data_IF_441688765604
#
_entry.id   IF_441688765604
#
_cell.length_a   1.000
_cell.length_b   1.000
_cell.length_c   1.000
_cell.angle_alpha   90.00
_cell.angle_beta   90.00
_cell.angle_gamma   90.00
#
_symmetry.space_group_name_H-M   'P 1'
#
loop_
_entity.id
_entity.type
_entity.pdbx_description
1 polymer ?
#
# COMPACT_ATOMS: atom_id res chain seq x y z
N UNK A 1 -11.51 -23.79 -14.55
CA UNK A 1 -10.26 -22.61 -14.54
C UNK A 1 -10.50 -22.22 -13.00
N UNK A 2 -9.21 -21.73 -12.57
CA UNK A 2 -9.06 -21.09 -11.65
C UNK A 2 -8.67 -19.51 -11.34
N UNK A 3 -9.60 -18.90 -10.86
CA UNK A 3 -9.54 -17.68 -10.57
C UNK A 3 -8.45 -16.96 -9.29
N UNK A 4 -7.16 -16.52 -9.14
CA UNK A 4 -6.54 -15.89 -8.26
C UNK A 4 -6.85 -14.62 -8.20
N UNK A 5 -7.09 -14.13 -7.02
CA UNK A 5 -7.51 -13.08 -7.17
C UNK A 5 -6.51 -12.12 -6.49
N UNK A 6 -5.97 -11.06 -6.51
CA UNK A 6 -4.44 -10.24 -6.19
C UNK A 6 -4.21 -9.15 -6.51
N UNK A 7 -2.21 -9.22 -6.87
CA UNK A 7 -1.85 -7.99 -6.53
C UNK A 7 -0.63 -8.39 -5.46
N UNK A 8 -0.49 -9.53 -4.57
CA UNK A 8 0.29 -9.86 -3.75
C UNK A 8 1.34 -10.42 -3.89
N UNK A 9 2.26 -10.70 -3.46
CA UNK A 9 3.36 -11.80 -3.62
C UNK A 9 2.73 -13.06 -3.44
N UNK A 10 2.35 -13.20 -2.55
CA UNK A 10 1.27 -14.96 -2.39
C UNK A 10 -0.17 -15.09 -3.69
N UNK A 11 -0.86 -13.93 -4.14
CA UNK A 11 -1.20 -13.85 -5.45
C UNK A 11 -0.52 -15.06 -6.65
N UNK A 12 1.04 -14.33 -6.68
CA UNK A 12 1.68 -14.10 -7.57
C UNK A 12 2.58 -15.88 -7.24
N UNK A 13 3.08 -16.29 -6.34
CA UNK A 13 3.35 -17.77 -5.70
C UNK A 13 2.67 -18.99 -5.86
N UNK A 14 0.69 -18.26 -5.50
CA UNK A 14 0.83 -19.32 -6.02
C UNK A 14 0.02 -19.69 -7.51
N UNK A 15 -0.24 -18.20 -8.44
CA UNK A 15 0.26 -18.69 -9.62
C UNK A 15 1.48 -19.50 -10.40
N UNK A 16 2.41 -19.12 -9.62
CA UNK A 16 3.67 -20.13 -10.00
C UNK A 16 3.47 -21.55 -9.44
N UNK A 17 2.92 -21.84 -8.64
CA UNK A 17 2.59 -23.43 -7.91
C UNK A 17 1.92 -24.03 -8.73
N UNK A 18 0.68 -23.07 -9.53
CA UNK A 18 -0.87 -23.55 -10.51
C UNK A 18 0.05 -23.86 -11.67
N UNK A 19 0.59 -23.29 -12.42
CA UNK A 19 1.76 -23.12 -13.46
C UNK A 19 2.37 -24.33 -13.50
N UNK A 20 3.34 -24.55 -12.08
CA UNK A 20 4.15 -25.75 -12.47
C UNK A 20 3.28 -26.98 -12.53
N UNK A 21 2.01 -26.66 -11.90
CA UNK A 21 1.33 -28.18 -11.65
C UNK A 21 0.26 -28.36 -12.99
N UNK A 22 0.48 -27.18 -13.96
CA UNK A 22 -0.41 -27.80 -15.22
C UNK A 22 -1.90 -27.09 -15.25
N UNK A 23 -1.68 -26.52 -13.86
CA UNK A 23 -3.91 -26.23 -14.00
C UNK A 23 -4.07 -24.43 -14.71
N UNK A 24 -5.15 -24.44 -15.36
CA UNK A 24 -5.76 -23.06 -15.70
C UNK A 24 -5.57 -22.51 -14.96
N UNK A 25 -5.39 -21.43 -14.74
CA UNK A 25 -5.64 -20.49 -13.95
C UNK A 25 -5.81 -18.63 -14.50
N UNK A 26 -6.40 -18.00 -14.28
CA UNK A 26 -6.66 -16.60 -14.66
C UNK A 26 -5.90 -15.79 -12.92
N UNK A 27 -5.23 -14.73 -13.05
CA UNK A 27 -4.36 -13.72 -11.63
C UNK A 27 -5.00 -12.45 -11.62
N UNK A 28 -5.94 -11.83 -11.09
CA UNK A 28 -6.62 -10.51 -11.54
C UNK A 28 -5.57 -9.24 -10.31
N UNK A 29 -5.55 -8.21 -11.04
CA UNK A 29 -4.48 -7.37 -10.12
C UNK A 29 -5.80 -5.68 -10.33
N UNK A 30 -5.89 -5.22 -9.04
CA UNK A 30 -7.11 -3.74 -9.32
C UNK A 30 -5.84 -2.71 -9.59
N UNK A 31 -4.52 -2.98 -9.93
CA UNK A 31 -3.79 -2.26 -10.04
C UNK A 31 -2.56 -2.12 -11.45
N UNK A 32 -2.29 -0.73 -11.93
CA UNK A 32 -1.23 -0.74 -13.13
C UNK A 32 -0.17 -1.69 -13.12
N UNK A 33 0.57 -1.37 -11.93
CA UNK A 33 1.87 -2.32 -11.16
C UNK A 33 1.80 -3.71 -11.32
N UNK A 34 0.66 -3.75 -10.15
CA UNK A 34 0.81 -5.10 -10.08
C UNK A 34 0.44 -6.25 -11.53
N UNK A 35 -0.24 -5.32 -12.14
CA UNK A 35 -0.56 -6.03 -13.82
C UNK A 35 0.72 -6.36 -14.63
N UNK A 36 0.79 -5.04 -14.98
CA UNK A 36 2.56 -5.40 -15.61
C UNK A 36 3.21 -6.05 -15.00
N UNK A 37 3.28 -6.40 -13.71
CA UNK A 37 4.33 -6.91 -12.68
C UNK A 37 4.53 -8.79 -12.93
N UNK A 38 2.96 -8.98 -12.88
CA UNK A 38 2.67 -10.43 -13.15
C UNK A 38 2.26 -10.99 -14.81
N UNK A 39 1.95 -9.69 -15.83
CA UNK A 39 1.43 -9.56 -16.96
C UNK A 39 3.25 -10.07 -17.80
N UNK A 40 4.14 -9.60 -17.31
CA UNK A 40 6.06 -9.76 -17.59
C UNK A 40 5.96 -12.07 -17.43
N UNK A 41 5.52 -12.11 -16.50
CA UNK A 41 5.71 -13.68 -16.12
C UNK A 41 4.27 -14.32 -16.76
N UNK A 42 3.25 -14.11 -16.46
CA UNK A 42 2.19 -14.78 -16.90
C UNK A 42 1.02 -14.70 -17.66
N UNK A 43 2.16 -13.64 -18.68
CA UNK A 43 1.52 -13.21 -19.58
C UNK A 43 0.13 -12.73 -20.09
N UNK A 44 -1.01 -13.34 -21.30
CA UNK A 44 -2.34 -12.98 -21.08
C UNK A 44 -3.24 -13.61 -20.05
N UNK A 45 -2.52 -14.38 -18.80
CA UNK A 45 -3.53 -14.82 -17.85
C UNK A 45 -3.71 -13.87 -16.85
N UNK A 46 -2.90 -12.89 -16.62
CA UNK A 46 -3.36 -11.89 -16.49
C UNK A 46 -4.29 -10.74 -16.17
N UNK A 47 -5.66 -10.12 -16.09
CA UNK A 47 -6.07 -9.33 -16.27
C UNK A 47 -5.83 -8.17 -14.96
N UNK A 48 -6.36 -6.76 -15.31
CA UNK A 48 -6.10 -5.65 -14.73
C UNK A 48 -7.75 -5.11 -14.64
N UNK A 49 -8.54 -5.38 -13.88
CA UNK A 49 -9.92 -5.22 -13.37
C UNK A 49 -10.07 -5.01 -11.90
N UNK A 50 -10.97 -4.48 -11.91
CA UNK A 50 -12.21 -3.91 -10.75
C UNK A 50 -13.46 -4.41 -10.55
N UNK A 51 -13.81 -5.84 -9.73
CA UNK A 51 -15.09 -6.22 -9.67
C UNK A 51 -15.82 -5.24 -8.89
N UNK A 52 -17.17 -5.57 -9.62
CA UNK A 52 -18.50 -5.50 -8.51
C UNK A 52 -19.30 -6.72 -8.31
N UNK A 53 -20.01 -6.85 -7.94
CA UNK A 53 -20.93 -7.99 -7.28
C UNK A 53 -21.07 -9.00 -8.98
N UNK A 54 -21.81 -7.98 -9.66
CA UNK A 54 -22.18 -8.08 -11.03
C UNK A 54 -21.34 -9.00 -12.16
N UNK A 55 -19.93 -8.08 -12.17
CA UNK A 55 -18.86 -7.84 -13.39
C UNK A 55 -18.21 -9.17 -12.39
N UNK A 56 -18.39 -9.82 -11.34
CA UNK A 56 -17.64 -11.20 -10.95
C UNK A 56 -18.04 -12.08 -11.11
N UNK A 57 -19.76 -11.91 -11.02
CA UNK A 57 -20.19 -13.17 -11.13
C UNK A 57 -20.40 -13.23 -12.78
N UNK A 58 -20.47 -12.42 -13.93
CA UNK A 58 -20.16 -12.34 -14.93
C UNK A 58 -18.86 -13.10 -15.35
N UNK A 59 -17.56 -12.39 -14.78
CA UNK A 59 -16.30 -13.14 -15.21
C UNK A 59 -16.29 -14.14 -15.11
N UNK A 60 -16.76 -15.31 -13.75
CA UNK A 60 -16.86 -16.26 -13.10
C UNK A 60 -17.39 -17.17 -14.07
N UNK A 61 -18.81 -17.18 -14.94
CA UNK A 61 -19.49 -17.51 -16.20
C UNK A 61 -18.85 -17.68 -17.33
N UNK A 62 -18.14 -16.19 -17.76
CA UNK A 62 -17.87 -16.45 -18.66
C UNK A 62 -16.47 -17.25 -19.42
N UNK A 63 -15.60 -17.27 -18.06
CA UNK A 63 -14.20 -18.41 -18.32
C UNK A 63 -14.10 -19.54 -17.16
N UNK A 64 -15.51 -20.19 -17.29
CA UNK A 64 -15.66 -21.57 -16.65
C UNK A 64 -15.00 -21.72 -14.94
N UNK A 65 -15.08 -20.55 -14.39
CA UNK A 65 -14.15 -20.50 -13.41
C UNK A 65 -14.78 -21.04 -12.27
N UNK A 66 -14.24 -22.37 -11.42
CA UNK A 66 -14.63 -23.52 -10.56
C UNK A 66 -14.63 -23.36 -9.34
N UNK A 67 -13.09 -22.82 -9.15
CA UNK A 67 -12.59 -22.25 -7.74
C UNK A 67 -11.60 -20.78 -7.80
N UNK A 68 -12.39 -19.80 -6.88
CA UNK A 68 -11.78 -18.66 -6.33
C UNK A 68 -10.39 -19.13 -5.59
N UNK A 69 -9.56 -18.30 -5.47
CA UNK A 69 -8.30 -18.79 -4.28
C UNK A 69 -7.93 -16.68 -4.49
N UNK A 70 -8.79 -16.86 -2.96
CA UNK A 70 -8.67 -15.23 -2.61
C UNK A 70 -7.09 -14.89 -1.74
N UNK A 71 -6.01 -14.62 -3.01
CA UNK A 71 -4.81 -13.99 -2.35
C UNK A 71 -4.86 -12.56 -1.65
N UNK A 72 -5.70 -11.84 -1.66
CA UNK A 72 -6.22 -10.75 -1.59
C UNK A 72 -5.23 -10.33 -0.38
N UNK A 73 -4.98 -9.02 -0.34
CA UNK A 73 -4.36 -8.80 1.11
C UNK A 73 -5.68 -8.57 2.45
N UNK A 74 -5.23 -8.59 3.62
CA UNK A 74 -5.95 -8.92 4.58
C UNK A 74 -6.83 -7.47 4.45
N UNK A 75 -6.85 -6.54 4.16
CA UNK A 75 -7.20 -5.21 4.17
C UNK A 75 -8.43 -4.89 2.70
N UNK A 76 -8.64 -6.14 1.89
CA UNK A 76 -9.41 -6.26 0.76
C UNK A 76 -11.08 -6.56 0.57
N UNK A 77 -11.46 -6.61 2.35
CA UNK A 77 -13.10 -6.74 3.16
C UNK A 77 -13.82 -6.96 1.40
N UNK A 78 -13.64 -6.10 0.84
CA UNK A 78 -15.01 -5.93 -0.05
C UNK A 78 -15.23 -6.72 -1.23
N UNK A 79 -13.16 -6.83 -2.00
CA UNK A 79 -13.35 -8.11 -2.70
C UNK A 79 -13.50 -9.46 -2.36
N UNK A 80 -12.89 -10.10 -1.10
CA UNK A 80 -12.91 -10.95 -0.70
C UNK A 80 -14.51 -11.69 0.04
N UNK A 81 -15.31 -9.86 0.30
CA UNK A 81 -16.54 -10.34 0.78
C UNK A 81 -17.45 -10.69 -0.25
N UNK A 82 -17.09 -9.82 -1.82
CA UNK A 82 -18.06 -10.46 -2.92
C UNK A 82 -17.50 -11.72 -3.60
N UNK A 83 -16.16 -11.87 -3.45
CA UNK A 83 -15.32 -13.28 -3.76
C UNK A 83 -16.41 -14.51 -2.99
N UNK A 84 -16.34 -14.31 -1.46
CA UNK A 84 -17.22 -15.49 -0.54
C UNK A 84 -18.93 -15.50 -1.27
N UNK A 85 -19.53 -14.58 -1.72
CA UNK A 85 -20.78 -14.46 -1.86
C UNK A 85 -21.18 -15.16 -3.41
N UNK A 86 -20.17 -14.74 -4.14
CA UNK A 86 -20.21 -14.98 -5.58
C UNK A 86 -19.48 -16.10 -5.55
N UNK A 87 -18.70 -17.02 -5.53
CA UNK A 87 -18.67 -18.18 -4.63
C UNK A 87 -19.51 -19.56 -4.37
N UNK A 88 -20.54 -18.54 -3.48
CA UNK A 88 -21.53 -19.45 -2.70
C UNK A 88 -22.88 -19.23 -3.38
N UNK A 89 -23.36 -18.47 -4.12
CA UNK A 89 -24.22 -18.31 -5.20
C UNK A 89 -23.88 -18.87 -6.26
N UNK A 90 -22.69 -19.46 -6.84
CA UNK A 90 -22.67 -20.09 -8.07
C UNK A 90 -22.60 -21.62 -7.97
N UNK A 91 -22.25 -21.94 -6.17
CA UNK A 91 -21.95 -22.95 -6.24
C UNK A 91 -20.21 -23.75 -6.21
N UNK A 92 -19.49 -22.65 -6.27
CA UNK A 92 -18.05 -23.06 -6.81
C UNK A 92 -17.23 -23.10 -5.94
N UNK A 93 -15.94 -23.45 -5.58
CA UNK A 93 -14.55 -23.68 -4.67
C UNK A 93 -14.35 -22.18 -4.04
N UNK A 94 -14.06 -21.87 -2.75
CA UNK A 94 -13.34 -20.60 -2.24
C UNK A 94 -13.00 -21.01 -1.58
N UNK A 95 -10.95 -20.93 -1.62
CA UNK A 95 -10.26 -20.59 -0.86
C UNK A 95 -9.35 -19.46 -0.36
N UNK A 96 -9.43 -19.17 0.84
CA UNK A 96 -8.92 -18.27 1.57
C UNK A 96 -8.03 -18.30 1.40
N UNK A 97 -6.61 -17.83 0.87
CA UNK A 97 -5.12 -18.03 0.84
C UNK A 97 -4.50 -16.92 1.64
N UNK A 98 -5.40 -15.71 2.05
CA UNK A 98 -4.99 -14.55 2.85
C UNK A 98 -4.41 -14.52 4.38
N UNK A 99 -3.06 -14.43 4.02
CA UNK A 99 -2.16 -14.10 5.34
C UNK A 99 -2.71 -13.32 6.06
N UNK A 100 -3.19 -13.91 7.35
CA UNK A 100 -3.90 -13.12 8.24
C UNK A 100 -2.50 -12.66 8.89
N UNK A 101 -2.47 -11.37 9.01
CA UNK A 101 -1.09 -10.50 9.62
C UNK A 101 -2.02 -10.71 10.71
N UNK A 102 -1.13 -11.55 11.82
CA UNK A 102 -0.90 -11.17 13.42
C UNK A 102 -1.56 -9.39 13.73
N UNK A 103 -2.48 -8.99 13.93
CA UNK A 103 -2.67 -7.89 14.36
C UNK A 103 -3.52 -6.75 13.77
N UNK A 104 -4.89 -6.30 14.05
CA UNK A 104 -6.05 -6.08 14.04
C UNK A 104 -5.93 -4.79 12.95
N UNK A 105 -7.24 -3.65 11.83
CA UNK A 105 -7.26 -2.50 11.57
C UNK A 105 -6.16 -1.43 12.08
N UNK A 106 -6.41 -0.64 10.82
CA UNK A 106 -5.50 0.66 11.43
C UNK A 106 -6.02 0.96 12.40
N UNK A 107 -7.10 1.36 13.16
CA UNK A 107 -7.14 1.46 14.33
C UNK A 107 -6.87 1.28 15.60
N UNK A 108 -6.29 0.36 15.64
CA UNK A 108 -6.03 -0.19 17.02
C UNK A 108 -4.75 -0.27 17.36
N UNK A 109 -3.81 0.21 16.78
CA UNK A 109 -2.25 1.17 17.01
C UNK A 109 -2.25 2.08 17.57
N UNK A 110 -2.10 2.80 18.73
CA UNK A 110 -1.96 3.49 19.94
C UNK A 110 -1.32 4.37 19.46
N UNK A 111 -0.01 3.98 19.15
CA UNK A 111 0.52 5.37 18.47
C UNK A 111 0.36 5.81 16.85
N UNK A 112 -0.73 5.57 16.58
CA UNK A 112 -1.16 6.13 15.15
C UNK A 112 -1.94 7.22 15.49
N UNK A 113 -1.43 8.21 14.81
CA UNK A 113 -2.20 9.90 14.99
C UNK A 113 -2.80 10.26 13.65
N UNK A 114 -3.87 10.54 13.65
CA UNK A 114 -4.59 11.21 13.02
C UNK A 114 -4.78 12.55 12.24
N UNK A 115 -4.13 13.80 11.62
CA UNK A 115 -4.70 14.95 11.42
C UNK A 115 -4.96 15.34 9.69
N UNK A 116 -5.02 16.10 9.28
CA UNK A 116 -5.85 16.92 8.13
C UNK A 116 -4.72 17.44 7.37
N UNK A 117 -3.69 17.80 7.83
CA UNK A 117 -2.54 18.63 6.70
C UNK A 117 -1.37 17.84 7.37
N UNK A 118 -0.37 18.18 6.40
CA UNK A 118 0.91 18.36 6.94
C UNK A 118 1.60 19.46 8.30
N UNK A 119 0.89 20.60 7.91
CA UNK A 119 0.69 21.53 9.40
C UNK A 119 0.56 21.26 10.63
N UNK A 120 -0.62 20.14 10.54
CA UNK A 120 -0.88 19.25 11.82
C UNK A 120 0.11 18.55 12.49
N UNK A 121 0.42 17.57 11.63
CA UNK A 121 1.89 16.93 11.85
C UNK A 121 2.93 17.39 12.44
N UNK A 122 3.41 18.64 11.73
CA UNK A 122 4.77 19.53 12.11
C UNK A 122 4.27 19.91 13.73
N UNK A 123 3.22 20.50 13.89
CA UNK A 123 2.61 21.13 15.40
C UNK A 123 2.77 19.65 16.17
N UNK A 124 1.96 18.74 16.01
CA UNK A 124 2.22 17.58 17.24
C UNK A 124 3.57 17.25 17.01
N UNK A 125 4.18 16.63 16.07
CA UNK A 125 5.64 16.77 16.25
C UNK A 125 6.61 17.11 17.30
N UNK A 126 5.98 18.75 16.89
CA UNK A 126 6.80 19.46 17.84
C UNK A 126 6.24 19.80 19.14
N UNK A 127 5.17 18.97 19.82
CA UNK A 127 4.48 18.68 20.84
C UNK A 127 5.21 17.74 21.85
N UNK A 128 5.67 16.67 21.05
CA UNK A 128 6.47 15.40 21.78
C UNK A 128 7.95 15.53 21.42
N UNK A 129 8.82 14.30 22.45
CA UNK A 129 10.01 14.36 21.77
C UNK A 129 10.43 13.55 20.85
N UNK A 130 9.55 13.90 20.06
CA UNK A 130 10.62 13.33 18.15
C UNK A 130 11.36 13.88 17.56
N UNK A 131 12.66 13.37 17.51
CA UNK A 131 13.71 14.02 17.30
C UNK A 131 14.39 13.74 15.50
N UNK A 132 13.60 12.36 15.19
CA UNK A 132 14.13 12.35 14.08
C UNK A 132 12.89 11.26 12.88
N UNK A 133 11.64 12.50 12.98
CA UNK A 133 10.65 12.12 11.84
C UNK A 133 10.91 11.73 10.66
N UNK A 134 10.43 11.26 9.93
CA UNK A 134 10.73 10.46 8.41
C UNK A 134 8.89 10.48 7.54
N UNK A 135 9.71 11.96 6.62
CA UNK A 135 7.98 12.01 5.95
C UNK A 135 7.87 11.36 4.91
N UNK A 136 6.95 10.34 4.21
CA UNK A 136 7.13 9.54 3.37
C UNK A 136 5.79 10.38 2.35
N UNK A 137 5.76 11.49 1.93
CA UNK A 137 4.75 12.61 1.90
C UNK A 137 5.43 13.18 0.46
N UNK A 138 6.37 12.70 -0.12
CA UNK A 138 6.71 13.28 -1.22
C UNK A 138 7.17 14.54 -1.40
N UNK A 139 7.79 15.26 -2.22
CA UNK A 139 8.70 16.11 -2.71
C UNK A 139 8.02 17.46 -2.66
N UNK A 140 6.45 17.18 -2.66
CA UNK A 140 5.54 18.33 -3.36
C UNK A 140 5.73 19.19 -2.11
N UNK A 141 5.62 19.28 -0.68
CA UNK A 141 5.30 19.94 -0.18
C UNK A 141 6.18 19.96 1.23
N UNK A 142 7.60 20.36 0.87
CA UNK A 142 8.78 20.65 2.04
C UNK A 142 8.91 21.81 2.62
N UNK A 143 7.88 22.78 2.54
CA UNK A 143 8.53 23.92 3.58
C UNK A 143 8.02 24.18 4.84
N UNK A 144 7.67 22.58 5.32
CA UNK A 144 7.25 22.38 7.19
C UNK A 144 9.11 21.89 7.35
N UNK A 145 9.78 21.75 6.65
CA UNK A 145 11.09 21.53 7.38
C UNK A 145 12.07 22.35 8.00
N UNK A 146 11.53 23.83 7.48
CA UNK A 146 12.33 25.27 7.92
C UNK A 146 11.65 25.07 9.54
N UNK A 147 10.42 24.59 9.74
CA UNK A 147 9.66 24.74 11.41
C UNK A 147 10.13 23.76 12.30
N UNK A 148 10.88 22.56 12.11
CA UNK A 148 11.54 21.51 12.53
C UNK A 148 13.08 21.49 12.41
N UNK A 149 13.63 22.85 12.61
CA UNK A 149 15.05 22.77 12.45
C UNK A 149 15.89 22.09 13.75
N UNK A 150 15.37 21.70 14.66
CA UNK A 150 15.76 21.01 15.82
C UNK A 150 15.75 19.29 15.94
N UNK A 151 15.37 19.10 14.81
CA UNK A 151 15.08 17.39 14.67
C UNK A 151 15.90 17.38 13.20
N UNK A 152 16.67 16.08 13.20
CA UNK A 152 16.76 15.33 12.33
C UNK A 152 15.77 14.56 11.26
N UNK A 153 14.68 15.43 10.32
CA UNK A 153 14.42 15.23 9.41
C UNK A 153 14.42 14.44 8.39
N UNK A 154 13.78 13.05 8.00
CA UNK A 154 14.07 12.44 7.01
C UNK A 154 12.85 12.82 5.68
N UNK A 155 13.55 12.88 4.62
CA UNK A 155 12.51 12.76 3.77
C UNK A 155 12.65 11.27 2.32
N UNK A 156 11.22 10.55 2.40
CA UNK A 156 11.44 9.80 0.80
C UNK A 156 10.75 10.56 0.01
N UNK A 157 11.36 10.37 -0.70
CA UNK A 157 10.98 10.87 -2.05
C UNK A 157 11.15 10.32 -3.48
N UNK A 158 10.42 10.09 -4.58
CA UNK A 158 10.74 9.94 -5.86
C UNK A 158 12.54 10.25 -6.26
N UNK A 159 13.01 9.26 -6.96
CA UNK A 159 14.31 9.36 -7.10
C UNK A 159 14.37 10.36 -9.09
N UNK A 160 13.60 11.89 -8.88
CA UNK A 160 13.60 12.24 -9.88
C UNK A 160 14.45 13.99 -9.46
N UNK A 161 15.27 13.84 -10.47
CA UNK A 161 15.89 15.58 -10.45
C UNK A 161 15.41 16.51 -9.65
N UNK A 162 14.48 16.26 -10.10
CA UNK A 162 12.92 17.80 -9.99
C UNK A 162 12.60 17.55 -8.52
N UNK A 163 12.53 16.38 -7.79
CA UNK A 163 12.42 15.95 -6.54
C UNK A 163 13.36 16.25 -5.86
N UNK A 164 14.35 16.19 -5.99
CA UNK A 164 16.33 16.32 -5.57
C UNK A 164 16.15 18.07 -5.37
N UNK A 165 15.96 18.39 -6.70
CA UNK A 165 16.04 19.90 -6.74
C UNK A 165 15.47 21.10 -5.08
N UNK A 166 14.09 20.45 -5.05
CA UNK A 166 13.21 20.76 -4.14
C UNK A 166 13.39 20.39 -2.78
N UNK A 167 14.28 19.06 -2.63
CA UNK A 167 14.72 18.50 -1.10
C UNK A 167 16.17 19.84 -0.66
N UNK A 168 17.04 20.13 -1.85
CA UNK A 168 18.20 21.36 -1.55
C UNK A 168 17.72 22.32 -1.30
N UNK A 169 16.40 22.56 -2.14
CA UNK A 169 15.52 24.31 -1.88
C UNK A 169 15.39 24.29 -0.46
N UNK A 170 14.45 22.96 0.50
CA UNK A 170 13.56 23.03 1.19
C UNK A 170 14.58 23.21 2.72
N UNK A 171 16.25 22.98 2.38
CA UNK A 171 17.39 22.80 3.30
C UNK A 171 17.81 21.58 3.88
N UNK A 172 17.20 20.31 3.10
CA UNK A 172 17.83 19.11 3.65
C UNK A 172 18.72 18.29 3.24
N UNK A 173 19.69 18.10 3.86
CA UNK A 173 21.11 17.39 3.56
C UNK A 173 21.06 15.71 2.79
N UNK A 174 21.90 15.98 1.97
CA UNK A 174 22.60 14.81 1.61
C UNK A 174 21.76 13.20 1.76
N UNK A 175 22.54 13.34 3.29
CA UNK A 175 22.12 12.04 4.23
C UNK A 175 20.79 11.85 4.63
N UNK A 176 19.74 12.92 4.17
CA UNK A 176 18.29 12.89 4.86
C UNK A 176 17.59 12.26 3.70
N UNK A 177 18.13 12.38 2.55
CA UNK A 177 17.21 12.36 1.21
C UNK A 177 17.21 10.63 1.23
N UNK A 178 15.85 10.27 1.05
CA UNK A 178 15.88 8.49 1.02
C UNK A 178 14.94 8.82 -0.26
N UNK A 179 15.78 8.31 -1.96
CA UNK A 179 14.87 8.71 -3.24
C UNK A 179 15.43 7.46 -3.73
N UNK A 180 13.50 6.95 -3.73
CA UNK A 180 13.35 5.65 -4.22
C UNK A 180 12.15 5.47 -4.89
N UNK A 181 11.68 4.32 -5.84
CA UNK A 181 10.44 4.09 -6.41
C UNK A 181 10.25 3.04 -5.62
N UNK A 182 9.07 3.02 -5.41
CA UNK A 182 7.69 2.38 -4.84
C UNK A 182 7.13 0.96 -5.43
N UNK A 183 5.98 0.52 -5.15
CA UNK A 183 5.56 0.12 -3.74
C UNK A 183 6.74 -0.68 -3.02
N UNK A 184 6.74 -0.30 -1.48
CA UNK A 184 7.73 -0.95 -0.87
C UNK A 184 6.93 -1.40 0.65
N UNK A 185 7.74 -2.65 0.91
CA UNK A 185 7.34 -3.95 1.53
C UNK A 185 7.60 -3.23 2.97
N UNK A 186 6.64 -3.63 4.19
CA UNK A 186 6.88 -3.20 5.51
C UNK A 186 8.17 -3.93 5.52
N UNK A 187 8.88 -5.09 5.62
CA UNK A 187 10.16 -5.34 6.04
C UNK A 187 11.21 -4.25 5.65
N UNK A 188 11.19 -3.50 4.14
CA UNK A 188 11.79 -2.56 3.61
C UNK A 188 11.90 -0.97 4.76
N UNK A 189 10.09 -0.81 4.68
CA UNK A 189 9.77 0.02 5.78
C UNK A 189 10.62 0.20 7.21
N UNK A 190 10.47 -0.97 7.10
CA UNK A 190 11.03 -1.49 9.18
C UNK A 190 12.89 -0.93 9.11
N UNK A 191 13.27 -1.39 8.26
CA UNK A 191 14.40 -1.89 7.78
C UNK A 191 15.22 -0.03 7.89
N UNK A 192 14.39 0.77 7.00
CA UNK A 192 14.77 2.11 6.75
C UNK A 192 14.27 2.67 8.34
N UNK A 193 13.16 2.78 9.12
CA UNK A 193 12.84 3.24 9.94
C UNK A 193 13.88 2.58 11.53
N UNK A 194 14.58 1.28 10.96
CA UNK A 194 16.02 1.19 12.36
C UNK A 194 17.10 1.40 11.60
N UNK A 195 17.72 1.34 10.49
CA UNK A 195 18.58 2.09 9.70
C UNK A 195 18.98 3.66 10.24
N UNK A 196 17.55 4.44 9.93
CA UNK A 196 17.65 5.60 10.24
C UNK A 196 17.26 6.08 11.16
N UNK A 197 17.37 5.16 12.43
CA UNK A 197 16.27 5.14 13.65
C UNK A 197 15.71 6.29 14.23
N UNK A 198 14.65 6.40 13.17
CA UNK A 198 13.22 6.61 12.92
C UNK A 198 12.68 6.86 14.11
N UNK A 199 12.00 7.47 14.91
CA UNK A 199 11.07 7.78 15.94
C UNK A 199 9.72 8.28 15.42
N UNK A 200 8.95 8.75 14.48
CA UNK A 200 8.07 9.06 14.13
C UNK A 200 7.97 8.58 12.40
N UNK A 201 7.08 8.16 11.76
CA UNK A 201 6.45 8.32 10.58
C UNK A 201 5.56 8.64 9.80
N UNK A 202 6.00 10.00 9.24
CA UNK A 202 4.76 10.53 8.65
C UNK A 202 4.19 10.11 7.27
N UNK A 203 2.99 9.77 7.13
CA UNK A 203 2.42 9.08 5.68
C UNK A 203 1.34 9.44 5.14
N UNK A 204 0.89 10.14 4.35
CA UNK A 204 -0.17 10.53 3.68
C UNK A 204 -1.29 9.22 3.43
N UNK A 205 -2.81 9.49 3.66
CA UNK A 205 -3.91 8.43 3.16
C UNK A 205 -3.95 8.32 1.79
N UNK A 206 -3.19 7.81 1.22
CA UNK A 206 -2.41 7.47 -0.25
C UNK A 206 -3.21 5.98 -0.73
N UNK A 207 -4.31 5.68 -0.08
CA UNK A 207 -4.94 4.28 -0.64
C UNK A 207 -3.75 3.01 -0.81
N UNK A 208 -4.59 2.16 -1.14
CA UNK A 208 -3.25 0.82 -1.21
C UNK A 208 -2.34 0.91 -2.43
N UNK A 209 -2.54 1.79 -3.60
CA UNK A 209 -1.97 1.88 -4.26
C UNK A 209 -0.20 2.31 -3.34
N UNK A 210 -0.72 3.50 -2.73
CA UNK A 210 0.95 4.18 -2.11
C UNK A 210 1.47 3.00 -0.59
N UNK A 211 0.82 2.20 -0.50
CA UNK A 211 1.75 1.60 0.01
C UNK A 211 1.54 1.39 1.65
N UNK A 212 -0.03 2.04 1.94
CA UNK A 212 -0.28 2.87 3.32
C UNK A 212 -0.26 1.89 4.45
N UNK A 213 -0.62 0.37 4.31
CA UNK A 213 -0.80 -0.36 5.40
C UNK A 213 0.51 -1.22 5.36
N UNK A 214 1.63 -0.97 4.35
CA UNK A 214 3.17 -1.36 4.67
C UNK A 214 4.04 -0.41 5.57
N UNK A 215 3.42 0.45 5.36
CA UNK A 215 4.18 1.54 6.74
C UNK A 215 3.72 2.00 7.68
N UNK A 216 2.41 1.71 8.36
CA UNK A 216 1.45 1.75 9.32
C UNK A 216 2.29 0.82 10.59
N UNK A 217 2.36 -0.92 9.30
CA UNK A 217 2.95 -2.06 10.02
C UNK A 217 4.34 -2.20 10.62
N UNK A 218 4.68 -1.26 9.81
CA UNK A 218 6.35 -0.71 9.92
C UNK A 218 6.88 -0.28 10.90
N UNK A 219 6.04 0.71 11.13
CA UNK A 219 5.82 1.58 12.35
C UNK A 219 5.52 0.96 13.72
N UNK A 220 4.34 -0.30 13.20
CA UNK A 220 3.43 -0.45 14.73
C UNK A 220 4.96 -1.58 14.90
N UNK A 221 5.28 -2.49 14.40
CA UNK A 221 6.69 -3.59 14.48
C UNK A 221 7.66 -2.62 14.72
N UNK A 222 8.29 -1.25 14.73
CA UNK A 222 9.04 -1.00 15.15
C UNK A 222 9.03 0.02 16.33
N UNK A 223 7.65 0.16 16.74
CA UNK A 223 6.88 0.69 18.04
C UNK A 223 7.13 1.97 18.02
N UNK A 224 7.30 2.66 16.72
CA UNK A 224 7.64 4.14 16.54
C UNK A 224 5.94 4.68 16.47
N UNK A 225 5.87 6.15 16.60
CA UNK A 225 4.90 7.10 16.19
C UNK A 225 4.47 6.81 14.56
N UNK A 226 3.52 6.73 14.36
CA UNK A 226 3.00 6.68 12.65
C UNK A 226 1.75 8.04 12.83
N UNK A 227 1.81 9.31 11.76
CA UNK A 227 1.14 10.03 11.78
C UNK A 227 0.17 10.28 10.38
N UNK A 228 -0.74 9.93 10.50
CA UNK A 228 -1.41 9.65 9.03
C UNK A 228 -1.88 11.16 8.62
N UNK A 229 -1.61 11.52 7.54
CA UNK A 229 -2.14 12.71 7.12
C UNK A 229 -2.94 12.57 6.35
N UNK A 230 -4.77 12.87 7.06
CA UNK A 230 -5.87 12.43 5.92
C UNK A 230 -6.12 13.77 5.33
N UNK A 231 -5.88 13.84 4.19
CA UNK A 231 -6.73 14.70 3.19
C UNK A 231 -8.16 14.78 3.03
N UNK A 232 -8.84 15.57 3.70
CA UNK A 232 -10.44 15.67 2.88
C UNK A 232 -10.19 15.17 1.36
N UNK A 233 -10.95 14.22 1.23
CA UNK A 233 -11.17 13.76 -0.25
C UNK A 233 -11.22 15.26 -1.08
N UNK A 234 -10.44 15.86 -1.81
CA UNK A 234 -11.09 16.52 -2.98
C UNK A 234 -12.24 15.74 -3.51
N UNK A 235 -13.15 16.43 -3.29
CA UNK A 235 -14.80 16.05 -4.53
C UNK A 235 -14.44 15.84 -5.87
N UNK A 236 -14.34 14.82 -6.01
CA UNK A 236 -14.03 14.50 -7.51
C UNK A 236 -14.48 15.32 -8.53
N UNK A 237 -13.40 16.06 -8.92
CA UNK A 237 -13.91 17.47 -10.21
C UNK A 237 -14.67 16.67 -11.33
N UNK A 238 -15.84 16.94 -11.21
CA UNK A 238 -16.83 16.67 -12.52
C UNK A 238 -16.18 17.51 -13.69
N UNK A 239 -15.31 16.82 -14.81
CA UNK A 239 -14.77 17.38 -15.62
C UNK A 239 -16.04 17.58 -16.91
N UNK A 240 -16.57 18.36 -16.73
CA UNK A 240 -17.59 18.80 -17.52
C UNK A 240 -17.13 18.08 -19.24
#
# INVERSE_FOLDING_TARGET
MILVLGGTTEAFQKAEELQREGQGFIITSATDYGYEMFRRRFGSRVVNIRFTEESLREFVKEHDIRKIIDCTHPYATVITELASRVSEELHIEYESAIRLIENPPIGDYDRLVRVSAIHDAVRWILRQDIKRPLFTTGSKELSFVRNLRDREVFVRVLPSEESLRRCREAGLKGQNIIAMHGPFSTELNLALIRQFRVDCLVTKNSGKEGGLFEKIEAAREAGIWCILVDSPLKEEREEV
#
